data_IF_202184705950
#
_entry.id   IF_202184705950
#
_cell.length_a   1.000
_cell.length_b   1.000
_cell.length_c   1.000
_cell.angle_alpha   90.00
_cell.angle_beta   90.00
_cell.angle_gamma   90.00
#
_symmetry.space_group_name_H-M   'P 1'
#
loop_
_entity.id
_entity.type
_entity.pdbx_description
1 polymer ?
#
# COMPACT_ATOMS: atom_id res chain seq x y z
N UNK A 1 1.72 -23.88 25.13
CA UNK A 1 3.26 -23.12 25.69
C UNK A 1 3.04 -21.30 25.27
N UNK A 2 2.59 -20.32 25.99
CA UNK A 2 2.19 -18.88 26.16
C UNK A 2 3.65 -18.34 26.64
N UNK A 3 4.58 -17.64 25.96
CA UNK A 3 5.81 -16.72 26.67
C UNK A 3 5.66 -15.46 26.67
N UNK A 4 4.80 -15.09 28.08
CA UNK A 4 4.92 -13.71 28.55
C UNK A 4 5.95 -13.35 28.84
N UNK A 5 6.34 -11.70 27.91
CA UNK A 5 7.56 -10.75 27.97
C UNK A 5 6.75 -10.14 29.00
N UNK A 6 8.06 -10.00 29.45
CA UNK A 6 7.99 -8.70 31.13
C UNK A 6 8.10 -7.32 30.45
N UNK A 7 7.28 -6.31 31.10
CA UNK A 7 7.32 -5.25 30.96
C UNK A 7 8.38 -4.33 32.44
N UNK A 8 9.28 -3.86 32.05
CA UNK A 8 10.27 -3.44 32.91
C UNK A 8 9.78 -1.80 33.39
N UNK A 9 8.70 -1.14 34.23
CA UNK A 9 8.90 0.19 34.40
C UNK A 9 10.02 0.48 35.43
N UNK A 10 10.33 1.91 34.44
CA UNK A 10 11.52 2.98 34.99
C UNK A 10 10.99 4.06 35.75
N UNK A 11 10.98 4.71 36.49
CA UNK A 11 10.77 5.73 37.50
C UNK A 11 11.21 6.83 36.98
N UNK A 12 9.84 7.79 37.47
CA UNK A 12 10.32 9.43 37.15
C UNK A 12 11.40 9.78 37.75
N UNK A 13 11.65 11.24 38.05
CA UNK A 13 12.21 12.14 39.46
C UNK A 13 11.21 13.29 39.34
N UNK A 14 10.59 13.54 40.64
CA UNK A 14 10.30 14.86 41.44
C UNK A 14 11.94 15.45 41.42
N UNK A 15 11.88 16.94 41.05
CA UNK A 15 13.13 17.67 42.18
C UNK A 15 12.81 18.83 41.22
N UNK A 16 12.00 20.23 42.08
CA UNK A 16 12.21 21.54 42.03
C UNK A 16 13.69 22.20 42.73
N UNK A 17 14.10 23.25 41.79
CA UNK A 17 15.27 23.69 42.16
C UNK A 17 15.30 24.90 41.41
N UNK A 18 15.68 25.77 42.19
CA UNK A 18 15.78 27.20 42.66
C UNK A 18 16.83 28.31 41.84
N UNK A 19 16.85 29.06 41.06
CA UNK A 19 17.53 29.98 40.70
C UNK A 19 19.26 30.52 40.59
N UNK A 20 19.23 31.32 39.85
CA UNK A 20 20.45 32.14 39.64
C UNK A 20 21.61 31.44 38.96
N UNK A 21 21.86 31.70 37.65
CA UNK A 21 23.35 32.99 37.04
C UNK A 21 24.28 31.84 36.50
N UNK A 22 24.44 32.00 35.22
CA UNK A 22 25.40 31.21 33.98
C UNK A 22 25.37 30.95 32.98
N UNK A 23 26.31 31.48 31.85
CA UNK A 23 25.84 31.39 30.87
C UNK A 23 26.50 30.06 30.26
N UNK A 24 25.65 29.20 30.02
CA UNK A 24 25.70 27.64 29.45
C UNK A 24 25.39 28.11 27.85
N UNK A 25 26.09 27.57 26.86
CA UNK A 25 26.22 27.50 25.36
C UNK A 25 24.78 26.46 25.32
N UNK A 26 24.32 26.59 24.70
CA UNK A 26 22.71 25.75 24.76
C UNK A 26 23.52 24.68 23.67
N UNK A 27 23.86 23.76 24.04
CA UNK A 27 23.85 22.21 23.54
C UNK A 27 22.80 22.33 22.76
N UNK A 28 22.22 22.34 21.43
CA UNK A 28 21.48 21.70 20.57
C UNK A 28 20.98 20.18 20.83
N UNK A 29 20.86 19.85 21.59
CA UNK A 29 20.27 18.22 21.71
C UNK A 29 19.99 18.11 20.35
N UNK A 30 19.74 17.29 19.27
CA UNK A 30 18.80 16.81 18.25
C UNK A 30 18.63 15.82 18.64
N UNK A 31 17.22 15.60 19.11
CA UNK A 31 16.43 14.53 19.03
C UNK A 31 16.55 13.45 18.29
N UNK A 32 17.30 12.64 17.74
CA UNK A 32 16.91 11.99 16.68
C UNK A 32 16.00 10.87 17.04
N UNK A 33 14.77 10.62 16.33
CA UNK A 33 13.95 10.09 16.60
C UNK A 33 14.23 8.84 15.79
N UNK A 34 14.70 7.95 16.51
CA UNK A 34 15.02 6.77 15.45
C UNK A 34 13.69 6.43 14.56
N UNK A 35 13.43 6.76 13.44
CA UNK A 35 12.31 6.24 12.96
C UNK A 35 12.88 4.93 12.43
N UNK A 36 12.49 3.53 13.45
CA UNK A 36 12.63 2.33 13.16
C UNK A 36 11.56 2.24 11.48
N UNK A 37 12.17 1.89 10.89
CA UNK A 37 11.24 0.97 9.77
C UNK A 37 10.58 -0.33 9.96
N UNK A 38 9.51 -0.79 9.66
CA UNK A 38 8.83 -2.10 9.78
C UNK A 38 9.63 -3.28 8.53
N UNK A 39 9.80 -4.13 8.54
CA UNK A 39 10.06 -5.22 7.91
C UNK A 39 8.90 -6.14 8.14
N UNK A 40 8.41 -7.19 7.15
CA UNK A 40 7.76 -8.37 7.16
C UNK A 40 8.38 -9.04 5.99
N UNK A 41 8.73 -10.37 6.14
CA UNK A 41 9.25 -10.96 5.25
C UNK A 41 8.97 -12.76 5.48
N UNK A 42 8.57 -13.65 4.10
CA UNK A 42 8.19 -14.53 4.05
C UNK A 42 9.65 -15.16 2.41
N UNK A 43 9.70 -16.68 2.35
CA UNK A 43 10.26 -17.21 1.54
C UNK A 43 10.26 -16.53 0.13
N UNK A 44 8.90 -15.71 0.13
CA UNK A 44 8.56 -15.27 -1.56
C UNK A 44 8.47 -13.95 -1.77
N UNK A 45 8.40 -13.14 -0.70
CA UNK A 45 8.20 -11.79 -0.65
C UNK A 45 8.95 -11.15 0.41
N UNK A 46 9.16 -9.72 0.60
CA UNK A 46 9.48 -8.73 1.43
C UNK A 46 8.63 -7.79 1.08
N UNK A 47 8.33 -7.34 2.65
CA UNK A 47 7.19 -5.89 2.55
C UNK A 47 8.01 -4.77 3.70
N UNK A 48 8.04 -3.86 3.01
CA UNK A 48 8.98 -2.88 4.00
C UNK A 48 7.97 -1.69 4.26
N UNK A 49 8.24 -0.98 5.32
CA UNK A 49 7.24 0.28 5.94
C UNK A 49 8.76 1.55 5.90
N UNK A 50 8.13 2.73 5.53
CA UNK A 50 9.47 3.38 5.95
C UNK A 50 8.30 4.17 7.53
N UNK A 51 8.79 4.62 7.80
CA UNK A 51 7.49 5.11 9.43
C UNK A 51 7.48 6.40 9.49
N UNK A 52 8.64 6.98 8.89
CA UNK A 52 8.36 8.65 8.88
C UNK A 52 7.80 8.83 7.68
N UNK A 53 7.39 8.57 6.72
CA UNK A 53 6.30 8.62 5.72
C UNK A 53 5.02 7.96 5.33
N UNK A 54 4.55 6.55 5.86
CA UNK A 54 4.17 5.46 6.23
C UNK A 54 4.21 4.88 4.63
N UNK A 55 5.37 5.19 3.74
CA UNK A 55 4.60 4.76 2.56
C UNK A 55 5.36 3.02 2.68
N UNK A 56 4.92 1.88 1.67
CA UNK A 56 5.32 0.69 2.36
C UNK A 56 5.62 0.19 0.59
N UNK A 57 6.12 -0.71 0.98
CA UNK A 57 6.66 -1.57 -0.70
C UNK A 57 6.83 -2.89 -0.59
N UNK A 58 6.69 -3.56 -1.67
CA UNK A 58 6.60 -5.08 -1.76
C UNK A 58 8.10 -5.45 -3.10
N UNK A 59 8.42 -6.24 -1.97
CA UNK A 59 9.62 -6.72 -3.14
C UNK A 59 9.22 -8.23 -3.28
N UNK A 60 9.02 -8.65 -5.00
CA UNK A 60 9.30 -10.21 -5.11
C UNK A 60 10.32 -10.54 -5.08
N UNK A 61 10.74 -11.72 -4.43
CA UNK A 61 12.10 -11.90 -3.94
C UNK A 61 12.57 -13.07 -5.50
N UNK A 62 11.86 -13.86 -6.23
CA UNK A 62 12.38 -14.20 -7.30
C UNK A 62 12.60 -13.36 -7.92
N UNK A 63 11.81 -12.10 -8.61
CA UNK A 63 12.50 -11.27 -9.60
C UNK A 63 13.60 -9.73 -9.42
N UNK A 64 13.23 -9.88 -7.78
CA UNK A 64 14.16 -8.96 -7.22
C UNK A 64 13.01 -7.26 -7.74
N UNK A 65 12.00 -7.63 -8.44
CA UNK A 65 11.23 -6.62 -8.48
C UNK A 65 10.63 -5.86 -7.14
N UNK A 66 10.53 -4.55 -7.12
CA UNK A 66 9.82 -3.89 -6.30
C UNK A 66 8.47 -2.69 -6.19
N UNK A 67 7.55 -2.82 -5.91
CA UNK A 67 6.42 -2.65 -6.17
C UNK A 67 6.01 -1.55 -5.17
N UNK A 68 6.07 -0.37 -5.31
CA UNK A 68 5.82 1.04 -4.56
C UNK A 68 4.15 0.64 -4.32
N UNK A 69 3.67 0.47 -2.71
CA UNK A 69 2.57 0.75 -2.15
C UNK A 69 2.06 1.65 -2.01
N UNK A 70 2.65 3.11 -2.01
CA UNK A 70 2.82 4.24 -1.52
C UNK A 70 2.28 4.12 -0.28
N UNK A 71 1.13 5.30 0.44
CA UNK A 71 0.72 4.96 1.38
C UNK A 71 -0.30 4.09 1.31
N UNK A 72 -0.67 3.13 1.90
CA UNK A 72 -0.96 1.71 1.98
C UNK A 72 -1.74 1.90 3.63
N UNK A 73 -2.94 1.78 3.38
CA UNK A 73 -3.32 1.03 4.71
C UNK A 73 -3.36 -0.55 5.32
N UNK A 74 -3.68 -0.79 6.48
CA UNK A 74 -3.23 -1.98 7.22
C UNK A 74 -2.78 -2.89 6.37
N UNK A 75 -1.39 -3.34 5.88
CA UNK A 75 -0.93 -3.98 5.07
C UNK A 75 -0.34 -5.21 5.90
N UNK A 76 -0.60 -6.11 5.43
CA UNK A 76 -0.04 -7.39 6.01
C UNK A 76 0.13 -8.98 4.77
N UNK A 77 1.21 -9.44 5.41
CA UNK A 77 1.63 -10.90 4.62
C UNK A 77 0.38 -12.17 5.16
N UNK A 78 -0.42 -12.22 3.79
CA UNK A 78 -1.34 -13.54 3.77
C UNK A 78 -0.60 -14.53 4.55
N UNK A 79 -1.86 -15.34 5.01
CA UNK A 79 -0.80 -16.76 5.47
C UNK A 79 -0.49 -17.61 4.76
N UNK A 80 -0.75 -17.47 3.17
CA UNK A 80 -0.48 -17.76 2.38
C UNK A 80 1.09 -17.69 2.20
N UNK A 81 1.87 -16.67 2.46
CA UNK A 81 3.08 -16.40 2.40
C UNK A 81 3.87 -15.84 1.01
N UNK A 82 2.83 -15.34 0.27
CA UNK A 82 3.01 -15.45 -1.42
C UNK A 82 2.22 -13.66 -1.71
N UNK A 83 1.32 -13.55 -0.77
CA UNK A 83 0.49 -12.19 -0.99
C UNK A 83 0.61 -11.23 -0.11
N UNK A 84 0.63 -10.30 -0.23
CA UNK A 84 -0.07 -9.17 0.92
C UNK A 84 -1.61 -8.89 0.59
N UNK A 85 -1.76 -8.11 1.67
CA UNK A 85 -3.22 -7.54 2.18
C UNK A 85 -3.22 -6.59 2.34
N UNK A 86 -3.84 -5.87 1.71
CA UNK A 86 -3.90 -4.33 1.87
C UNK A 86 -5.53 -4.02 2.51
N UNK A 87 -5.84 -3.87 3.78
CA UNK A 87 -7.17 -3.74 4.14
C UNK A 87 -7.21 -2.04 4.62
N UNK A 88 -9.10 -1.98 4.64
CA UNK A 88 -9.14 -0.50 5.53
C UNK A 88 -10.70 -0.47 5.55
N UNK A 89 -11.34 -0.12 6.89
CA UNK A 89 -12.54 -0.05 7.31
C UNK A 89 -13.58 1.63 6.68
N UNK A 90 -14.00 1.38 5.56
CA UNK A 90 -14.42 3.16 5.10
C UNK A 90 -15.48 2.84 6.46
N UNK A 91 -16.44 4.16 6.43
CA UNK A 91 -17.18 4.12 6.97
C UNK A 91 -18.41 4.16 6.31
N UNK A 92 -20.37 3.55 6.93
CA UNK A 92 -20.90 3.91 5.85
C UNK A 92 -21.29 5.27 4.83
N UNK A 93 -21.76 4.98 3.97
CA UNK A 93 -21.43 6.25 2.66
C UNK A 93 -20.24 6.82 2.47
N UNK A 94 -18.99 6.48 3.22
CA UNK A 94 -17.67 7.37 3.06
C UNK A 94 -17.00 6.18 2.06
N UNK A 95 -15.85 6.89 1.39
CA UNK A 95 -14.88 6.44 0.69
C UNK A 95 -13.38 6.10 1.22
N UNK A 96 -12.67 5.40 1.06
CA UNK A 96 -11.05 5.57 1.66
C UNK A 96 -10.23 5.16 0.81
N UNK A 97 -9.10 5.66 0.67
CA UNK A 97 -8.12 4.72 -0.29
C UNK A 97 -7.24 3.45 0.29
N UNK A 98 -7.22 2.52 0.03
CA UNK A 98 -6.37 1.51 0.34
C UNK A 98 -5.04 1.51 -0.67
N UNK A 99 -5.04 2.00 -1.59
CA UNK A 99 -3.64 2.44 -1.96
C UNK A 99 -3.79 3.94 -3.00
N UNK A 100 -3.00 4.61 -2.67
CA UNK A 100 -2.85 5.83 -3.35
C UNK A 100 -1.48 6.16 -4.52
N UNK A 101 -1.68 6.26 -5.68
CA UNK A 101 -0.49 6.18 -6.47
C UNK A 101 0.20 5.34 -6.74
N UNK A 102 -0.03 4.07 -6.19
CA UNK A 102 0.94 2.71 -5.95
C UNK A 102 1.01 2.06 -7.46
N UNK A 103 1.86 0.92 -7.27
CA UNK A 103 2.11 0.20 -8.27
C UNK A 103 2.99 0.94 -9.40
N UNK A 104 3.52 1.93 -9.13
CA UNK A 104 4.36 2.67 -10.12
C UNK A 104 4.95 1.92 -10.76
N UNK A 105 5.02 1.96 -12.46
CA UNK A 105 5.45 1.85 -13.37
C UNK A 105 6.02 2.43 -14.35
N UNK A 106 7.13 2.66 -14.54
CA UNK A 106 8.13 4.13 -14.99
C UNK A 106 7.98 4.11 -16.24
N UNK A 107 7.76 4.62 -17.42
CA UNK A 107 7.80 4.62 -18.76
C UNK A 107 9.39 3.45 -19.49
N UNK A 108 10.19 3.54 -18.70
CA UNK A 108 11.24 2.52 -18.93
C UNK A 108 11.59 1.07 -17.99
N UNK A 109 10.28 1.13 -17.71
CA UNK A 109 10.17 -0.36 -17.04
C UNK A 109 10.09 -1.46 -17.64
N UNK A 110 9.88 -0.98 -19.19
CA UNK A 110 9.11 -1.77 -20.12
C UNK A 110 8.03 -2.59 -19.43
N UNK A 111 7.00 -2.28 -19.13
CA UNK A 111 5.46 -2.64 -18.28
C UNK A 111 4.63 -1.92 -18.59
N UNK A 112 3.33 -2.82 -18.30
CA UNK A 112 2.24 -2.28 -18.45
C UNK A 112 0.96 -2.85 -17.48
N UNK A 113 -0.22 -2.31 -17.64
CA UNK A 113 -1.45 -2.90 -16.84
C UNK A 113 -2.31 -3.85 -17.75
N UNK A 114 -3.15 -4.60 -17.43
CA UNK A 114 -4.06 -5.57 -17.94
C UNK A 114 -5.25 -4.97 -16.87
N UNK A 115 -6.23 -4.08 -17.54
CA UNK A 115 -7.57 -3.71 -17.34
C UNK A 115 -8.87 -5.10 -17.79
N UNK A 116 -9.41 -5.75 -17.17
CA UNK A 116 -10.65 -6.81 -17.30
C UNK A 116 -11.47 -5.87 -17.52
N UNK A 117 -11.47 -5.06 -18.41
CA UNK A 117 -12.93 -4.25 -18.89
C UNK A 117 -13.16 -4.64 -20.24
N UNK A 118 -14.64 -5.44 -20.74
CA UNK A 118 -15.22 -5.67 -21.43
C UNK A 118 -14.14 -6.68 -21.67
N UNK A 119 -13.54 -6.99 -23.42
CA UNK A 119 -12.47 -7.85 -23.83
C UNK A 119 -11.45 -7.78 -23.43
N UNK A 120 -11.14 -6.58 -22.66
CA UNK A 120 -9.68 -6.44 -21.79
C UNK A 120 -9.37 -4.96 -22.22
N UNK A 121 -8.16 -4.15 -21.41
CA UNK A 121 -7.40 -3.21 -21.95
C UNK A 121 -6.09 -3.54 -21.64
N UNK A 122 -5.63 -3.19 -22.31
CA UNK A 122 -3.69 -3.43 -22.19
C UNK A 122 -3.33 -1.58 -22.26
N UNK A 123 -2.98 -1.29 -21.81
CA UNK A 123 -1.77 -0.21 -21.32
C UNK A 123 -0.24 0.18 -20.49
N UNK A 124 0.27 0.19 -21.89
CA UNK A 124 1.78 0.08 -21.69
C UNK A 124 1.59 1.37 -20.69
N UNK A 125 3.16 1.28 -20.00
CA UNK A 125 3.53 2.28 -19.42
C UNK A 125 4.59 3.45 -20.02
N UNK A 126 4.50 3.20 -21.32
CA UNK A 126 5.39 4.24 -22.01
C UNK A 126 4.23 4.69 -22.90
N UNK A 127 5.11 5.51 -23.52
CA UNK A 127 4.46 6.45 -24.82
C UNK A 127 3.39 7.67 -24.71
N UNK A 128 2.68 8.61 -25.19
CA UNK A 128 2.27 9.74 -25.12
C UNK A 128 0.88 9.92 -24.73
N UNK A 129 -0.02 8.70 -24.67
CA UNK A 129 -1.28 8.70 -24.35
C UNK A 129 -1.30 9.24 -22.56
N UNK A 130 -2.20 9.90 -21.86
CA UNK A 130 -2.27 10.55 -20.98
C UNK A 130 -3.67 10.22 -20.74
N UNK A 131 -4.54 9.57 -19.52
CA UNK A 131 -5.65 9.53 -19.12
C UNK A 131 -5.56 9.24 -17.44
N UNK A 132 -6.77 9.72 -16.93
CA UNK A 132 -6.91 8.55 -15.87
C UNK A 132 -8.30 8.14 -15.65
N UNK A 133 -8.46 7.08 -15.32
CA UNK A 133 -9.68 6.20 -15.42
C UNK A 133 -10.28 5.85 -13.99
N UNK A 134 -10.87 5.22 -14.10
CA UNK A 134 -11.29 4.82 -12.47
C UNK A 134 -12.27 3.56 -13.24
N UNK A 135 -11.93 1.91 -13.13
CA UNK A 135 -12.70 1.30 -12.95
C UNK A 135 -13.81 0.18 -12.14
N UNK A 136 -14.68 0.45 -12.19
CA UNK A 136 -15.69 -0.18 -10.72
C UNK A 136 -15.74 -1.57 -11.02
N UNK A 137 -15.61 -1.83 -9.78
CA UNK A 137 -16.64 -3.81 -10.39
C UNK A 137 -17.25 -3.73 -10.80
N UNK A 138 -17.55 -4.91 -11.59
CA UNK A 138 -18.90 -4.89 -12.47
C UNK A 138 -19.48 -3.58 -13.28
N UNK A 139 -19.12 -2.60 -13.28
CA UNK A 139 -19.59 -1.69 -13.76
C UNK A 139 -19.70 -1.95 -15.52
N UNK A 140 -20.30 -1.05 -15.82
CA UNK A 140 -20.83 -1.27 -18.09
C UNK A 140 -19.51 -1.46 -18.59
N UNK A 141 -18.50 -0.17 -17.70
CA UNK A 141 -17.07 0.32 -18.52
C UNK A 141 -16.42 0.16 -17.23
N UNK A 142 -16.16 -0.83 -16.30
CA UNK A 142 -16.15 -1.07 -15.24
C UNK A 142 -14.61 -2.89 -15.25
N UNK A 143 -14.39 -3.09 -14.04
CA UNK A 143 -13.95 -4.71 -14.37
C UNK A 143 -14.86 -5.61 -14.45
N UNK A 144 -14.56 -6.50 -15.26
CA UNK A 144 -15.70 -7.55 -15.28
C UNK A 144 -15.55 -8.85 -14.65
N UNK A 145 -14.23 -8.87 -14.30
CA UNK A 145 -13.60 -9.81 -13.40
C UNK A 145 -12.65 -8.81 -12.21
N UNK A 146 -12.80 -9.35 -10.95
CA UNK A 146 -12.23 -8.64 -9.97
C UNK A 146 -10.95 -8.72 -9.83
N UNK A 147 -9.78 -8.31 -11.02
CA UNK A 147 -8.71 -8.36 -11.11
C UNK A 147 -8.24 -7.48 -11.81
N UNK A 148 -6.77 -6.68 -11.38
CA UNK A 148 -5.74 -6.20 -12.13
C UNK A 148 -4.51 -6.26 -12.83
N UNK A 149 -4.22 -6.71 -13.46
CA UNK A 149 -2.59 -7.62 -14.28
C UNK A 149 -1.69 -6.20 -14.09
N UNK A 150 -0.43 -6.41 -13.51
CA UNK A 150 0.70 -5.40 -13.74
C UNK A 150 1.86 -6.29 -13.85
N UNK A 151 2.65 -5.61 -15.19
CA UNK A 151 4.06 -5.97 -15.75
C UNK A 151 5.09 -5.34 -14.99
N UNK A 152 5.81 -5.37 -14.75
CA UNK A 152 6.78 -4.45 -14.37
C UNK A 152 8.76 -4.64 -14.35
N UNK A 153 9.20 -4.72 -15.53
CA UNK A 153 10.65 -5.45 -15.80
C UNK A 153 10.72 -7.14 -15.87
N UNK A 154 10.02 -7.37 -16.99
CA UNK A 154 9.39 -8.76 -16.81
C UNK A 154 9.03 -9.47 -15.13
N UNK A 155 8.47 -8.74 -14.09
CA UNK A 155 7.95 -9.57 -13.18
C UNK A 155 6.34 -9.21 -13.01
N UNK A 156 5.60 -9.97 -12.65
CA UNK A 156 4.25 -9.96 -12.94
C UNK A 156 3.65 -10.41 -11.18
N UNK A 157 2.42 -8.87 -11.19
CA UNK A 157 1.69 -8.44 -9.78
C UNK A 157 0.21 -9.04 -10.64
N UNK A 158 -0.63 -9.85 -9.75
CA UNK A 158 -1.98 -9.78 -9.60
C UNK A 158 -2.68 -9.23 -8.63
N UNK A 159 -3.74 -7.84 -8.65
CA UNK A 159 -4.81 -7.73 -7.34
C UNK A 159 -5.36 -8.27 -7.98
N UNK A 160 -6.29 -8.88 -7.01
CA UNK A 160 -7.65 -9.48 -6.68
C UNK A 160 -8.63 -9.10 -5.68
N UNK A 161 -9.44 -8.88 -5.75
CA UNK A 161 -10.67 -8.38 -4.66
C UNK A 161 -12.04 -9.12 -4.57
N UNK A 162 -12.43 -9.28 -3.57
CA UNK A 162 -14.07 -9.80 -3.48
C UNK A 162 -15.17 -8.72 -2.98
N UNK A 163 -14.71 -7.35 -2.73
CA UNK A 163 -15.97 -6.64 -2.51
C UNK A 163 -16.75 -5.67 -3.59
N UNK A 164 -17.58 -5.58 -4.17
CA UNK A 164 -18.01 -5.17 -5.32
C UNK A 164 -17.96 -3.61 -5.10
N UNK A 165 -17.60 -2.95 -4.40
CA UNK A 165 -17.52 -1.61 -4.26
C UNK A 165 -15.65 -1.28 -3.64
N UNK A 166 -15.15 -1.88 -4.35
CA UNK A 166 -13.41 -1.84 -4.87
C UNK A 166 -13.85 -0.89 -6.08
N UNK A 167 -13.01 0.29 -6.46
CA UNK A 167 -12.65 0.84 -7.82
C UNK A 167 -11.37 1.16 -7.98
N UNK A 168 -10.49 -0.15 -8.37
CA UNK A 168 -8.97 0.78 -8.89
C UNK A 168 -9.30 1.68 -9.73
N UNK A 169 -8.39 3.43 -9.88
CA UNK A 169 -7.85 3.99 -10.99
C UNK A 169 -6.48 3.89 -11.24
N UNK A 170 -6.75 3.50 -12.66
CA UNK A 170 -5.31 3.85 -13.35
C UNK A 170 -5.22 5.60 -13.69
N UNK A 171 -3.95 5.65 -13.94
CA UNK A 171 -3.28 7.15 -14.04
C UNK A 171 -2.16 6.34 -14.66
N UNK A 172 -2.00 7.34 -16.90
CA UNK A 172 -1.14 7.04 -17.15
C UNK A 172 -1.29 8.65 -17.58
N UNK A 173 0.24 9.11 -17.29
CA UNK A 173 1.13 9.96 -18.27
C UNK A 173 2.53 9.75 -18.92
N UNK A 174 3.36 10.82 -19.13
CA UNK A 174 4.82 10.16 -20.21
C UNK A 174 5.36 9.81 -19.29
N UNK A 175 5.44 10.37 -17.79
CA UNK A 175 6.52 9.38 -17.35
C UNK A 175 6.06 7.30 -16.55
N UNK A 176 5.15 7.28 -16.79
CA UNK A 176 4.52 5.74 -16.75
C UNK A 176 3.21 5.90 -16.20
N UNK A 177 2.95 4.55 -15.76
CA UNK A 177 1.62 4.29 -14.75
C UNK A 177 1.33 4.45 -13.56
N UNK A 178 0.29 4.65 -12.78
CA UNK A 178 0.17 4.18 -11.21
C UNK A 178 -1.20 4.40 -10.88
N UNK A 179 -1.48 3.05 -9.82
CA UNK A 179 -2.95 2.77 -9.68
C UNK A 179 -3.33 3.31 -8.28
N UNK A 180 -4.82 4.18 -7.88
CA UNK A 180 -4.95 4.07 -6.67
C UNK A 180 -6.23 2.99 -6.55
N UNK A 181 -6.18 3.00 -5.39
CA UNK A 181 -7.70 1.95 -5.21
C UNK A 181 -8.59 2.41 -4.08
N UNK A 182 -9.65 2.61 -4.48
CA UNK A 182 -10.92 3.28 -3.98
C UNK A 182 -11.41 2.06 -3.46
N UNK A 183 -11.79 2.50 -1.82
CA UNK A 183 -12.98 1.26 -1.17
C UNK A 183 -13.95 2.04 -0.54
N UNK A 184 -14.99 1.86 -1.09
CA UNK A 184 -16.28 2.43 -0.46
C UNK A 184 -17.50 1.31 0.52
N UNK A 185 -18.02 1.50 1.48
CA UNK A 185 -18.79 1.61 1.65
C UNK A 185 -20.61 2.04 1.58
N UNK A 186 -21.61 1.38 1.01
CA UNK A 186 -23.24 1.98 0.70
C UNK A 186 -23.42 2.16 2.04
N UNK A 187 -25.01 3.31 2.38
CA UNK A 187 -25.32 3.55 2.96
C UNK A 187 -25.97 2.21 3.49
N UNK A 188 -26.71 1.48 2.51
CA UNK A 188 -27.33 0.50 2.43
C UNK A 188 -26.49 -0.68 2.80
N UNK A 189 -25.12 -0.53 3.25
CA UNK A 189 -24.03 -1.69 3.08
C UNK A 189 -23.98 -2.75 4.59
N UNK A 190 -25.13 -2.27 5.41
CA UNK A 190 -25.12 -2.19 6.55
C UNK A 190 -24.80 -3.97 7.02
N UNK A 191 -24.88 -4.64 6.65
CA UNK A 191 -24.54 -6.39 6.28
C UNK A 191 -23.55 -6.76 5.63
N UNK A 192 -22.71 -5.64 5.32
CA UNK A 192 -21.36 -6.55 4.50
C UNK A 192 -20.28 -6.20 5.62
N UNK A 193 -19.20 -6.74 5.36
CA UNK A 193 -18.16 -6.45 6.28
C UNK A 193 -17.45 -5.00 6.27
N UNK A 194 -17.31 -4.71 7.53
CA UNK A 194 -16.76 -3.45 7.68
C UNK A 194 -15.50 -2.90 7.00
N UNK A 195 -14.18 -4.43 7.05
CA UNK A 195 -13.04 -4.05 6.34
C UNK A 195 -13.97 -4.76 4.89
N UNK A 196 -12.86 -3.39 3.52
CA UNK A 196 -12.68 -4.16 2.22
C UNK A 196 -11.30 -4.24 2.06
N UNK A 197 -11.02 -4.86 1.27
CA UNK A 197 -9.45 -5.50 1.46
C UNK A 197 -8.85 -5.67 -0.39
N UNK A 198 -7.74 -5.57 -0.92
CA UNK A 198 -6.98 -5.99 -2.20
C UNK A 198 -6.13 -7.07 -1.72
N UNK A 199 -5.89 -8.37 -2.43
CA UNK A 199 -4.60 -8.77 -2.03
C UNK A 199 -3.70 -8.71 -3.60
N UNK A 200 -2.40 -8.65 -3.42
CA UNK A 200 -1.59 -8.36 -4.07
C UNK A 200 -0.52 -9.67 -4.03
N UNK A 201 -0.66 -10.15 -5.20
CA UNK A 201 0.54 -11.46 -5.63
C UNK A 201 1.26 -11.32 -6.24
N UNK A 202 2.46 -11.26 -5.87
CA UNK A 202 3.49 -11.56 -7.01
C UNK A 202 3.84 -13.11 -7.80
N UNK A 203 3.59 -12.82 -8.85
CA UNK A 203 4.10 -14.28 -9.66
C UNK A 203 5.25 -14.53 -10.58
N UNK A 204 6.36 -13.49 -10.56
CA UNK A 204 7.41 -14.03 -10.74
C UNK A 204 7.70 -13.90 -12.32
N UNK A 205 8.93 -13.86 -13.07
CA UNK A 205 9.30 -13.75 -13.89
C UNK A 205 8.13 -14.61 -14.86
#
# INVERSE_FOLDING_TARGET
>A
MRRQRRYTACAGPCCAFSSRGGIILGLLLILHAEVSSAMMESDWLKVSMDAATGRAALTDKRSGVTWGLDVAKDVQVADDGRSVVVSGAPDLGKTVKLLDGALGIAADDEGYALVPVREGLFVPADGPAEFTRSFGTSGYEGCHVNMMGFVKRGSALLMTWDDPYVTPELKKTEQGLTCTVHARRPVHGGTLPKAVSVRLTPLGP
#
